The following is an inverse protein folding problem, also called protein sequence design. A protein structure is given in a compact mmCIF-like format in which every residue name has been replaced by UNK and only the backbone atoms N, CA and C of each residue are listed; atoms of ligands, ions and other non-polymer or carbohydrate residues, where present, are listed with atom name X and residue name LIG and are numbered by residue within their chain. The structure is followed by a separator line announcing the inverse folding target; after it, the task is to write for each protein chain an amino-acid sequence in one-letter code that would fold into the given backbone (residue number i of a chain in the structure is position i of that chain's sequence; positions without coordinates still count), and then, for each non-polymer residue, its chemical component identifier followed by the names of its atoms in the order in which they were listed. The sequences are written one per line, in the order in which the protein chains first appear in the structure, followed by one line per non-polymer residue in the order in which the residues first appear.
data_IF_500033555801
#
_entry.id   IF_500033555801
#
_cell.length_a   1.000
_cell.length_b   1.000
_cell.length_c   1.000
_cell.angle_alpha   90.00
_cell.angle_beta   90.00
_cell.angle_gamma   90.00
#
_symmetry.space_group_name_H-M   'P 1'
#
loop_
_entity.id
_entity.type
_entity.pdbx_description
1 polymer ?
#
# COMPACT_ATOMS: atom_id res chain seq x y z
N UNK A 1 -11.81 9.30 22.05
CA UNK A 1 -11.13 8.93 20.29
C UNK A 1 -11.11 7.50 20.34
N UNK A 2 -11.51 6.99 19.47
CA UNK A 2 -11.66 5.17 19.75
C UNK A 2 -10.57 4.81 19.27
N UNK A 3 -9.16 5.13 18.21
CA UNK A 3 -8.17 4.63 18.27
C UNK A 3 -6.97 5.69 18.14
N UNK A 4 -5.89 5.24 19.09
CA UNK A 4 -4.68 6.48 18.75
C UNK A 4 -4.20 6.10 17.23
N UNK A 5 -3.55 7.25 17.42
CA UNK A 5 -2.58 7.51 15.88
C UNK A 5 -1.91 6.55 15.42
N UNK A 6 -1.33 6.30 16.59
CA UNK A 6 0.01 5.35 16.53
C UNK A 6 -1.20 3.59 16.43
N UNK A 7 -1.82 3.38 16.35
CA UNK A 7 -2.89 2.17 16.41
C UNK A 7 -2.35 1.32 15.21
N UNK A 8 -2.35 0.12 15.44
CA UNK A 8 -1.56 -0.91 14.41
C UNK A 8 -1.98 -2.04 14.06
N UNK A 9 -2.32 -2.71 13.15
CA UNK A 9 -3.03 -4.12 13.06
C UNK A 9 -1.99 -5.09 13.70
N UNK A 10 -2.81 -5.59 14.89
CA UNK A 10 -1.33 -6.86 15.14
C UNK A 10 -0.99 -7.80 14.49
N UNK A 11 -1.48 -8.79 13.06
CA UNK A 11 -0.99 -9.41 11.95
C UNK A 11 0.25 -8.73 11.27
N UNK A 12 -0.51 -7.61 10.47
CA UNK A 12 0.44 -7.42 9.47
C UNK A 12 0.93 -5.63 9.88
N UNK A 13 0.78 -5.27 11.38
CA UNK A 13 1.82 -4.12 11.59
C UNK A 13 1.10 -2.19 10.93
N UNK A 14 0.12 -2.77 9.94
CA UNK A 14 -0.36 -1.37 8.75
C UNK A 14 -1.35 -0.78 10.14
N UNK A 15 -1.14 0.85 9.97
CA UNK A 15 -1.92 1.60 10.21
C UNK A 15 -2.77 1.20 10.19
N UNK A 16 -3.72 1.81 11.36
CA UNK A 16 -5.14 2.07 11.52
C UNK A 16 -5.75 3.29 11.54
N UNK A 17 -5.11 4.45 11.92
CA UNK A 17 -5.69 5.74 12.05
C UNK A 17 -5.01 6.49 10.46
N UNK A 18 -5.69 5.87 9.61
CA UNK A 18 -5.62 6.32 8.44
C UNK A 18 -6.82 6.72 7.21
N UNK A 19 -7.00 7.82 6.65
CA UNK A 19 -7.62 8.77 5.67
C UNK A 19 -8.86 7.32 5.32
N UNK A 20 -8.21 6.17 4.39
CA UNK A 20 -8.73 5.08 3.95
C UNK A 20 -9.50 4.24 5.09
N UNK A 21 -9.33 4.35 6.36
CA UNK A 21 -10.34 3.50 7.52
C UNK A 21 -11.30 4.51 8.19
N UNK A 22 -11.52 5.64 7.72
CA UNK A 22 -11.84 6.74 8.27
C UNK A 22 -13.52 6.35 7.10
N UNK A 23 -15.03 6.96 8.56
CA UNK A 23 -16.05 7.14 7.83
C UNK A 23 -16.31 7.97 6.56
N UNK A 24 -15.40 9.51 6.89
CA UNK A 24 -15.80 10.46 6.46
C UNK A 24 -14.97 10.16 4.70
N UNK A 25 -13.89 9.43 4.63
CA UNK A 25 -13.70 8.95 3.28
C UNK A 25 -14.08 9.44 2.49
N UNK A 26 -14.03 9.41 1.12
CA UNK A 26 -14.61 9.91 -0.09
C UNK A 26 -14.08 10.04 -1.07
N UNK A 27 -13.35 8.95 -2.20
CA UNK A 27 -12.89 8.80 -3.40
C UNK A 27 -13.29 9.57 -4.48
N UNK A 28 -15.09 9.95 -4.50
CA UNK A 28 -15.55 10.60 -5.36
C UNK A 28 -15.65 12.08 -5.39
N UNK A 29 -15.50 12.60 -4.00
CA UNK A 29 -15.59 14.10 -3.48
C UNK A 29 -13.86 14.70 -3.92
N UNK A 30 -14.12 15.86 -4.53
CA UNK A 30 -13.28 16.92 -4.68
C UNK A 30 -12.19 16.38 -3.93
N UNK A 31 -12.48 17.06 -2.32
CA UNK A 31 -11.31 16.90 -1.15
C UNK A 31 -11.12 15.81 -0.71
N UNK A 32 -11.48 14.21 -1.51
CA UNK A 32 -11.43 12.92 -0.76
C UNK A 32 -12.21 12.71 0.46
N UNK A 33 -13.06 13.73 1.56
CA UNK A 33 -13.58 13.64 2.19
C UNK A 33 -14.59 14.38 2.46
N UNK A 34 -15.49 13.93 3.11
CA UNK A 34 -16.50 14.19 3.37
C UNK A 34 -17.13 15.45 5.03
N UNK A 35 -15.95 15.52 5.70
CA UNK A 35 -16.23 16.29 6.37
C UNK A 35 -15.32 17.66 5.80
N UNK A 36 -15.91 18.91 5.59
CA UNK A 36 -15.55 19.75 4.77
C UNK A 36 -14.34 20.64 5.79
N UNK A 37 -14.40 20.64 7.04
CA UNK A 37 -13.48 20.93 8.26
C UNK A 37 -11.88 20.24 8.26
N UNK A 38 -11.96 19.02 7.88
CA UNK A 38 -10.90 18.34 8.06
C UNK A 38 -9.98 18.87 6.96
N UNK A 39 -9.05 18.26 7.78
CA UNK A 39 -7.34 18.48 7.49
C UNK A 39 -7.06 17.61 5.76
N UNK A 40 -6.59 18.19 4.69
CA UNK A 40 -6.16 17.44 3.88
C UNK A 40 -5.31 16.64 4.25
N UNK A 41 -5.16 15.37 3.63
CA UNK A 41 -3.34 14.67 4.00
C UNK A 41 -3.68 13.80 2.59
N UNK A 42 -2.18 13.95 2.32
CA UNK A 42 -1.83 13.92 0.87
C UNK A 42 -1.45 12.42 0.97
N UNK A 43 -1.08 11.41 1.97
CA UNK A 43 -0.91 10.64 2.18
C UNK A 43 -1.86 9.66 2.66
N UNK A 44 -2.97 9.37 1.89
CA UNK A 44 -4.17 8.90 2.93
C UNK A 44 -4.41 7.40 3.25
N UNK A 45 -3.09 6.39 2.99
CA UNK A 45 -2.82 5.10 3.77
C UNK A 45 -2.11 5.39 4.64
N UNK A 46 -1.24 6.49 5.13
CA UNK A 46 -0.33 6.27 5.93
C UNK A 46 -1.30 6.68 7.20
N UNK A 47 -0.76 6.15 8.78
CA UNK A 47 -1.41 7.37 9.96
C UNK A 47 -0.80 8.53 9.76
N UNK A 48 -1.87 9.07 10.41
CA UNK A 48 -2.29 10.81 10.29
C UNK A 48 -2.88 11.61 11.32
N UNK A 49 -2.51 12.69 11.63
CA UNK A 49 -3.41 13.27 12.88
C UNK A 49 -4.75 13.81 12.84
N UNK A 50 -5.58 13.69 11.82
CA UNK A 50 -6.75 14.32 11.84
C UNK A 50 -7.69 14.46 12.77
N UNK A 51 -8.01 15.61 13.39
CA UNK A 51 -9.16 15.24 14.90
C UNK A 51 -10.39 15.10 13.80
N UNK A 52 -10.81 14.75 12.97
CA UNK A 52 -11.91 14.48 12.65
C UNK A 52 -12.11 12.77 12.11
N UNK A 53 -11.12 12.37 12.67
CA UNK A 53 -10.99 10.40 12.53
C UNK A 53 -11.88 10.22 12.98
N UNK A 54 -13.04 9.15 12.32
CA UNK A 54 -13.86 8.24 12.96
C UNK A 54 -13.84 7.13 12.59
N UNK A 55 -13.34 5.57 12.75
CA UNK A 55 -12.94 4.89 12.57
C UNK A 55 -14.15 4.32 11.94
N UNK A 56 -14.27 3.78 10.43
CA UNK A 56 -15.28 3.00 9.98
C UNK A 56 -15.46 1.39 10.15
N UNK A 57 -16.61 1.71 11.46
CA UNK A 57 -17.80 0.35 11.82
C UNK A 57 -17.98 -0.46 11.06
N UNK A 58 -17.95 -2.05 11.21
CA UNK A 58 -18.96 -3.33 10.23
C UNK A 58 -17.66 -3.38 8.87
N UNK A 59 -16.64 -3.31 8.61
CA UNK A 59 -15.30 -3.23 7.81
C UNK A 59 -14.95 -4.63 7.77
N UNK A 60 -15.68 -6.01 7.65
CA UNK A 60 -15.29 -7.18 7.76
C UNK A 60 -14.74 -7.16 6.34
N UNK A 61 -13.59 -7.17 6.46
CA UNK A 61 -13.19 -8.04 5.02
C UNK A 61 -12.89 -9.24 4.93
N UNK A 62 -14.73 -9.52 3.85
CA UNK A 62 -14.51 -10.74 3.57
C UNK A 62 -13.77 -11.59 2.96
N UNK A 63 -12.78 -10.99 2.33
CA UNK A 63 -11.56 -11.68 1.64
C UNK A 63 -10.49 -10.95 2.20
N UNK A 64 -9.66 -12.45 3.07
CA UNK A 64 -8.38 -12.01 3.65
C UNK A 64 -7.31 -12.47 2.19
N UNK A 65 -7.01 -11.63 1.75
CA UNK A 65 -5.45 -12.56 0.49
C UNK A 65 -4.31 -12.96 1.41
N UNK A 66 -4.68 -14.20 2.38
CA UNK A 66 -3.58 -14.59 2.42
C UNK A 66 -3.01 -15.23 1.03
N UNK A 67 -2.57 -15.06 0.51
CA UNK A 67 -1.33 -15.52 -0.16
C UNK A 67 -0.07 -15.02 -0.40
N UNK A 68 0.99 -14.74 0.14
CA UNK A 68 2.01 -14.11 -0.70
C UNK A 68 2.64 -15.24 -1.72
N UNK A 69 2.46 -17.06 -1.33
CA UNK A 69 3.16 -17.26 -2.99
C UNK A 69 2.58 -17.55 -4.04
N UNK A 70 0.97 -17.06 -4.46
CA UNK A 70 0.02 -16.92 -5.03
C UNK A 70 1.01 -15.66 -5.80
N UNK A 71 0.96 -14.58 -6.16
CA UNK A 71 1.15 -13.61 -6.69
C UNK A 71 3.17 -13.80 -6.79
N UNK A 72 3.75 -13.97 -6.23
CA UNK A 72 5.24 -14.66 -6.82
C UNK A 72 5.37 -15.55 -7.96
N UNK A 73 4.53 -16.17 -7.98
CA UNK A 73 4.38 -17.31 -9.31
C UNK A 73 3.96 -17.00 -10.56
N UNK A 74 2.60 -16.02 -9.92
CA UNK A 74 1.71 -14.84 -11.09
C UNK A 74 2.76 -14.01 -11.75
N UNK A 75 3.56 -13.42 -10.96
CA UNK A 75 4.15 -12.62 -11.79
C UNK A 75 6.10 -12.91 -12.51
N UNK A 76 6.28 -14.15 -11.68
CA UNK A 76 7.03 -15.37 -12.35
C UNK A 76 6.72 -15.88 -13.91
N UNK A 77 5.54 -15.78 -14.04
CA UNK A 77 5.38 -16.32 -15.59
C UNK A 77 4.78 -15.38 -16.20
N UNK A 78 4.66 -13.95 -15.70
CA UNK A 78 4.51 -12.70 -16.53
C UNK A 78 5.78 -12.36 -17.21
N UNK A 79 7.16 -12.44 -16.43
CA UNK A 79 8.60 -12.06 -16.52
C UNK A 79 9.32 -13.34 -17.45
N UNK A 80 8.55 -14.74 -17.22
CA UNK A 80 9.25 -15.87 -17.87
C UNK A 80 9.76 -15.60 -18.83
N UNK A 81 9.32 -14.95 -20.13
CA UNK A 81 9.56 -14.68 -21.38
C UNK A 81 10.44 -13.66 -21.58
N UNK A 82 11.23 -12.60 -20.40
CA UNK A 82 11.80 -11.91 -20.28
C UNK A 82 13.64 -12.73 -20.51
N UNK A 83 13.41 -13.44 -19.89
CA UNK A 83 14.88 -14.61 -19.99
C UNK A 83 15.01 -15.63 -20.85
N UNK A 84 14.29 -15.39 -21.66
CA UNK A 84 14.17 -15.90 -22.80
C UNK A 84 14.83 -15.65 -24.12
N UNK A 85 15.03 -13.84 -24.20
CA UNK A 85 15.31 -13.19 -25.29
C UNK A 85 16.93 -13.33 -25.41
N UNK A 86 17.42 -13.36 -26.60
CA UNK A 86 19.27 -13.46 -26.49
C UNK A 86 19.34 -12.05 -26.40
N UNK A 87 20.35 -11.77 -25.70
CA UNK A 87 20.78 -10.28 -25.08
C UNK A 87 20.74 -10.43 -23.49
N UNK A 88 19.68 -10.73 -22.72
CA UNK A 88 19.67 -10.55 -21.02
C UNK A 88 20.86 -10.68 -20.37
N UNK A 89 22.02 -12.13 -21.03
CA UNK A 89 22.47 -12.26 -19.89
C UNK A 89 24.24 -11.16 -20.15
N UNK A 90 24.09 -10.90 -21.41
CA UNK A 90 25.21 -9.90 -21.23
C UNK A 90 24.73 -8.34 -20.81
N UNK A 91 23.53 -8.25 -21.26
CA UNK A 91 22.94 -6.83 -19.59
C UNK A 91 23.44 -6.88 -18.13
N UNK A 92 23.64 -8.11 -17.42
CA UNK A 92 23.61 -8.63 -16.53
C UNK A 92 25.20 -8.53 -15.67
N UNK A 93 26.03 -8.77 -17.04
CA UNK A 93 27.19 -8.69 -16.71
C UNK A 93 27.95 -7.60 -16.52
N UNK A 94 27.26 -6.17 -17.68
CA UNK A 94 27.61 -5.06 -18.05
C UNK A 94 26.53 -4.34 -17.13
N UNK A 95 25.73 -4.48 -15.99
CA UNK A 95 25.27 -3.66 -14.55
C UNK A 95 26.15 -3.90 -13.76
N UNK A 96 26.71 -5.04 -13.26
CA UNK A 96 27.40 -5.52 -12.36
C UNK A 96 28.93 -4.97 -12.20
N UNK A 97 29.14 -4.68 -13.91
CA UNK A 97 30.81 -4.08 -13.67
C UNK A 97 30.38 -2.41 -13.79
N UNK A 98 29.27 -2.10 -13.46
CA UNK A 98 28.90 -0.22 -13.62
C UNK A 98 29.11 -0.21 -12.18
N UNK A 99 28.06 -1.07 -11.43
CA UNK A 99 28.12 -1.18 -10.06
C UNK A 99 29.42 -1.63 -8.75
N UNK A 100 30.11 -1.47 -9.62
CA UNK A 100 31.41 -2.17 -8.83
C UNK A 100 32.07 -0.80 -8.55
N UNK A 101 31.63 -0.10 -7.15
CA UNK A 101 32.17 1.03 -6.53
C UNK A 101 33.59 0.54 -6.01
N UNK A 102 34.92 1.47 -6.11
CA UNK A 102 36.07 1.45 -5.73
C UNK A 102 35.63 1.45 -4.13
#
# INVERSE_FOLDING_TARGET
MPLSTYAACRTCRASLHVCRLCQFDNSTWRSDCNEPRAESVSDREKANFCDWFKPQVGLSATERFDQPDDEREQLASLFASVDELPGTRESSETLDALFKKD
#
